data_IF_690895402114
#
_entry.id   IF_690895402114
#
_cell.length_a   1.000
_cell.length_b   1.000
_cell.length_c   1.000
_cell.angle_alpha   90.00
_cell.angle_beta   90.00
_cell.angle_gamma   90.00
#
_symmetry.space_group_name_H-M   'P 1'
#
loop_
_entity.id
_entity.type
_entity.pdbx_description
1 polymer ?
#
# COMPACT_ATOMS: atom_id res chain seq x y z
N UNK A 1 -8.54 13.07 0.36
CA UNK A 1 -7.07 13.60 1.12
C UNK A 1 -6.83 15.19 1.27
N UNK A 2 -6.30 15.05 0.12
CA UNK A 2 -5.70 16.41 -0.20
C UNK A 2 -6.82 17.53 -0.34
N UNK A 3 -8.18 17.41 -0.25
CA UNK A 3 -8.72 18.67 -0.18
C UNK A 3 -8.92 19.09 1.34
N UNK A 4 -8.78 18.33 2.08
CA UNK A 4 -8.94 18.49 3.58
C UNK A 4 -7.64 19.37 4.21
N UNK A 5 -6.16 18.17 3.64
CA UNK A 5 -5.08 18.62 4.23
C UNK A 5 -4.31 19.78 3.36
N UNK A 6 -4.91 20.68 2.53
CA UNK A 6 -4.17 21.75 1.32
C UNK A 6 -2.91 21.84 1.90
N UNK A 7 -2.13 20.71 1.78
CA UNK A 7 -0.80 20.77 1.52
C UNK A 7 0.20 22.05 0.73
N UNK A 8 1.17 22.31 1.41
CA UNK A 8 1.56 23.16 0.61
C UNK A 8 3.23 22.85 0.13
N UNK A 9 3.63 21.94 1.25
CA UNK A 9 4.39 21.00 1.26
C UNK A 9 5.07 19.88 0.19
N UNK A 10 6.41 19.51 0.40
CA UNK A 10 5.83 18.01 -0.31
C UNK A 10 5.37 17.23 -0.25
N UNK A 11 4.31 16.08 -0.96
CA UNK A 11 3.90 15.04 -1.07
C UNK A 11 4.51 13.97 -1.58
N UNK A 12 3.41 12.74 -1.80
CA UNK A 12 3.95 11.42 -2.28
C UNK A 12 3.64 12.05 -3.97
N UNK A 13 4.53 11.84 -4.82
CA UNK A 13 4.19 12.34 -6.13
C UNK A 13 4.70 13.41 -6.80
N UNK A 14 4.25 14.56 -5.33
CA UNK A 14 3.94 15.57 -5.87
C UNK A 14 5.22 16.63 -4.56
N UNK A 15 6.20 17.18 -5.47
CA UNK A 15 7.28 17.96 -4.83
C UNK A 15 6.23 19.35 -4.48
N UNK A 16 5.79 19.89 -5.63
CA UNK A 16 5.22 20.67 -5.18
C UNK A 16 3.70 20.88 -5.32
N UNK A 17 2.60 20.69 -4.58
CA UNK A 17 1.10 20.46 -4.73
C UNK A 17 0.45 21.82 -5.10
N UNK A 18 -0.74 21.39 -5.97
CA UNK A 18 -1.07 22.56 -6.56
C UNK A 18 -2.37 23.07 -5.32
N UNK A 19 -2.79 24.09 -5.38
CA UNK A 19 -3.73 24.82 -4.59
C UNK A 19 -5.29 23.71 -4.66
N UNK A 20 -5.60 23.72 -3.61
CA UNK A 20 -6.90 23.32 -4.05
C UNK A 20 -7.97 23.75 -4.27
N UNK A 21 -9.22 23.43 -5.00
CA UNK A 21 -10.05 23.84 -5.75
C UNK A 21 -11.46 23.21 -4.68
N UNK A 22 -12.57 23.81 -5.04
CA UNK A 22 -13.45 23.68 -4.44
C UNK A 22 -14.25 22.14 -4.89
N UNK A 23 -14.36 22.20 -6.04
CA UNK A 23 -14.62 21.48 -6.86
C UNK A 23 -14.07 19.84 -6.66
N UNK A 24 -12.96 20.03 -6.20
CA UNK A 24 -11.85 18.65 -6.23
C UNK A 24 -12.65 17.76 -5.04
N UNK A 25 -13.78 18.46 -4.32
CA UNK A 25 -14.34 17.87 -3.32
C UNK A 25 -15.14 16.96 -3.62
N UNK A 26 -15.81 17.68 -4.35
CA UNK A 26 -17.56 16.97 -4.90
C UNK A 26 -16.97 16.10 -6.35
N UNK A 27 -15.78 16.04 -6.92
CA UNK A 27 -15.70 15.65 -8.15
C UNK A 27 -14.91 14.13 -7.39
N UNK A 28 -14.08 14.38 -5.91
CA UNK A 28 -13.62 12.90 -4.97
C UNK A 28 -15.09 12.55 -4.52
N UNK A 29 -16.12 12.83 -4.48
CA UNK A 29 -17.03 11.94 -4.05
C UNK A 29 -17.67 11.37 -5.01
N UNK A 30 -18.21 11.89 -6.20
CA UNK A 30 -18.59 11.73 -7.46
C UNK A 30 -17.53 10.35 -8.01
N UNK A 31 -16.26 10.26 -7.78
CA UNK A 31 -15.72 9.39 -8.41
C UNK A 31 -16.06 7.97 -7.42
N UNK A 32 -15.84 7.96 -6.15
CA UNK A 32 -16.05 7.62 -5.15
C UNK A 32 -17.55 6.36 -5.48
N UNK A 33 -18.80 7.76 -5.56
CA UNK A 33 -19.78 7.13 -6.19
C UNK A 33 -20.04 6.72 -7.25
N UNK A 34 -19.73 6.72 -7.73
CA UNK A 34 -19.48 6.10 -9.70
C UNK A 34 -18.83 4.34 -9.19
N UNK A 35 -17.75 4.17 -8.45
CA UNK A 35 -16.95 3.21 -8.36
C UNK A 35 -18.19 2.63 -7.12
N UNK A 36 -18.72 2.75 -6.43
CA UNK A 36 -19.83 2.07 -5.93
C UNK A 36 -21.00 1.91 -6.62
N UNK A 37 -21.65 2.31 -7.14
CA UNK A 37 -22.78 2.16 -8.12
C UNK A 37 -22.26 0.66 -9.20
N UNK A 38 -20.63 1.23 -9.86
CA UNK A 38 -19.87 -0.20 -10.54
C UNK A 38 -19.98 -1.41 -9.51
N UNK A 39 -19.68 -1.25 -8.54
CA UNK A 39 -19.45 -1.99 -7.13
C UNK A 39 -20.97 -3.21 -6.65
N UNK A 40 -22.00 -1.98 -6.85
CA UNK A 40 -23.24 -2.48 -6.84
C UNK A 40 -23.64 -4.05 -7.67
N UNK A 41 -23.12 -4.22 -8.99
CA UNK A 41 -23.47 -4.44 -9.88
C UNK A 41 -22.45 -6.82 -10.07
N UNK A 42 -21.51 -6.16 -8.76
CA UNK A 42 -20.46 -6.78 -8.42
C UNK A 42 -21.28 -8.17 -7.36
N UNK A 43 -21.90 -7.45 -6.84
CA UNK A 43 -23.01 -8.30 -5.57
C UNK A 43 -22.35 -7.87 -4.63
N UNK A 44 -23.38 -8.34 -3.20
CA UNK A 44 -23.33 -7.73 -2.11
C UNK A 44 -22.02 -7.77 -1.30
N UNK A 45 -21.25 -8.73 -1.57
CA UNK A 45 -19.76 -8.98 -0.82
C UNK A 45 -18.35 -7.34 -1.30
N UNK A 46 -18.53 -7.67 -2.82
CA UNK A 46 -17.81 -6.67 -2.91
C UNK A 46 -18.60 -5.46 -2.80
N UNK A 47 -19.69 -4.96 -2.99
CA UNK A 47 -20.02 -3.87 -2.83
C UNK A 47 -19.75 -3.73 -1.25
N UNK A 48 -20.00 -4.53 -0.52
CA UNK A 48 -19.85 -4.44 1.22
C UNK A 48 -18.30 -3.91 1.73
N UNK A 49 -17.32 -4.68 1.09
CA UNK A 49 -15.57 -4.51 0.80
C UNK A 49 -15.47 -3.21 -0.11
N UNK A 50 -16.14 -2.27 -0.99
CA UNK A 50 -16.15 -1.20 -1.62
C UNK A 50 -16.64 -0.04 -0.59
N UNK A 51 -17.56 -0.52 0.23
CA UNK A 51 -18.40 0.58 0.59
C UNK A 51 -17.36 1.13 2.19
N UNK A 52 -16.90 -0.64 3.02
CA UNK A 52 -16.45 -0.46 3.73
C UNK A 52 -14.77 0.23 3.90
N UNK A 53 -14.46 0.13 2.48
CA UNK A 53 -13.01 0.97 2.09
C UNK A 53 -13.48 2.14 1.96
N UNK A 54 -14.45 3.09 1.32
CA UNK A 54 -15.10 4.36 1.49
C UNK A 54 -14.71 5.02 2.68
N UNK A 55 -15.87 4.07 3.51
CA UNK A 55 -15.78 4.10 4.72
C UNK A 55 -14.64 4.13 5.59
N UNK A 56 -13.56 4.00 5.68
CA UNK A 56 -11.83 3.92 6.14
C UNK A 56 -11.17 4.97 5.72
N UNK A 57 -11.37 5.40 4.03
CA UNK A 57 -10.63 6.55 3.56
C UNK A 57 -11.42 7.56 4.02
N UNK A 58 -12.47 7.76 4.56
CA UNK A 58 -13.39 8.91 4.96
C UNK A 58 -13.34 9.48 6.34
N UNK A 59 -13.02 8.37 7.18
CA UNK A 59 -12.22 7.99 8.69
C UNK A 59 -10.65 8.29 8.45
N UNK A 60 -10.04 8.39 7.48
CA UNK A 60 -8.78 8.40 7.62
C UNK A 60 -8.71 9.48 6.82
N UNK A 61 -9.09 11.01 6.56
CA UNK A 61 -8.96 12.21 5.81
C UNK A 61 -9.92 13.36 6.71
N UNK A 62 -11.24 12.70 7.13
CA UNK A 62 -11.94 14.01 7.27
C UNK A 62 -11.50 14.72 8.79
N UNK A 63 -12.06 15.97 8.87
CA UNK A 63 -11.96 16.92 10.08
C UNK A 63 -12.00 16.41 11.35
N UNK A 64 -13.36 15.36 11.40
CA UNK A 64 -14.27 14.76 12.61
C UNK A 64 -13.49 14.19 13.01
N UNK A 65 -12.31 12.98 12.39
CA UNK A 65 -11.90 11.88 12.63
C UNK A 65 -10.60 12.00 12.55
N UNK A 66 -10.00 12.16 11.37
CA UNK A 66 -8.80 12.43 11.06
C UNK A 66 -7.68 11.18 11.43
N UNK A 67 -7.94 10.18 11.16
CA UNK A 67 -7.06 9.08 11.43
C UNK A 67 -5.82 8.98 11.42
N UNK A 68 -5.41 9.55 10.10
CA UNK A 68 -4.05 9.81 9.69
C UNK A 68 -3.17 10.21 10.68
N UNK A 69 -3.92 10.94 11.17
CA UNK A 69 -2.94 12.29 12.74
C UNK A 69 -2.71 10.97 13.74
N UNK A 70 -3.42 9.84 13.77
CA UNK A 70 -3.01 8.44 14.71
C UNK A 70 -2.20 7.34 14.35
N UNK A 71 -1.31 7.15 15.26
CA UNK A 71 -0.04 5.99 14.37
C UNK A 71 -0.59 4.89 13.86
N UNK A 72 -1.59 4.27 15.15
CA UNK A 72 -2.54 2.82 14.95
C UNK A 72 -3.62 2.96 14.37
N UNK A 73 -4.34 3.89 14.04
CA UNK A 73 -5.39 4.19 13.16
C UNK A 73 -5.23 4.49 11.79
N UNK A 74 -4.21 5.51 11.30
CA UNK A 74 -3.84 5.48 9.95
C UNK A 74 -3.52 3.87 9.72
N UNK A 75 -2.97 3.07 10.18
CA UNK A 75 -2.27 1.62 9.63
C UNK A 75 -3.46 0.99 9.92
N UNK A 76 -4.68 0.99 10.46
CA UNK A 76 -6.03 0.29 10.25
C UNK A 76 -6.34 0.79 9.33
N UNK A 77 -6.69 1.76 8.67
CA UNK A 77 -7.65 2.63 8.02
C UNK A 77 -7.05 2.06 6.24
N UNK A 78 -5.03 2.42 6.22
CA UNK A 78 -4.87 1.77 4.92
C UNK A 78 -4.55 -0.01 5.46
N UNK A 79 -4.57 -0.28 5.77
CA UNK A 79 -4.49 -1.47 6.09
C UNK A 79 -5.44 -2.52 5.80
N UNK A 80 -6.93 -2.02 6.48
CA UNK A 80 -7.94 -2.64 5.80
C UNK A 80 -9.03 -2.00 4.41
N UNK A 81 -8.40 -0.60 3.69
CA UNK A 81 -9.03 -0.46 2.67
C UNK A 81 -8.14 -0.65 1.40
N UNK A 82 -6.77 -0.15 1.62
CA UNK A 82 -5.78 -0.54 0.38
C UNK A 82 -5.01 -1.71 0.65
N UNK A 83 -4.61 -2.48 1.76
CA UNK A 83 -3.59 -3.60 2.11
C UNK A 83 -5.04 -5.11 1.58
N UNK A 84 -5.75 -5.38 2.60
CA UNK A 84 -6.74 -5.79 2.62
C UNK A 84 -7.76 -6.51 1.31
N UNK A 85 -8.00 -5.29 1.41
CA UNK A 85 -9.41 -4.61 0.83
C UNK A 85 -9.31 -4.99 -1.09
N UNK A 86 -8.05 -4.34 -0.92
CA UNK A 86 -7.79 -4.66 -2.60
C UNK A 86 -7.27 -5.71 -3.22
N UNK A 87 -6.45 -6.63 -2.50
CA UNK A 87 -6.27 -8.18 -2.82
C UNK A 87 -7.98 -8.91 -2.92
N UNK A 88 -9.05 -8.62 -2.22
CA UNK A 88 -10.15 -9.55 -2.33
C UNK A 88 -10.95 -8.79 -3.15
N UNK A 89 -10.91 -7.12 -3.92
CA UNK A 89 -11.90 -6.68 -4.54
C UNK A 89 -10.96 -7.55 -6.17
N UNK A 90 -9.71 -7.30 -6.06
CA UNK A 90 -8.81 -7.83 -7.26
C UNK A 90 -9.38 -9.46 -7.80
N UNK A 91 -9.51 -10.18 -6.46
CA UNK A 91 -10.33 -11.67 -6.60
C UNK A 91 -11.42 -12.13 -7.03
N UNK A 92 -12.55 -11.16 -6.36
CA UNK A 92 -13.86 -11.09 -6.81
C UNK A 92 -13.62 -10.48 -8.26
N UNK A 93 -13.52 -9.49 -8.38
CA UNK A 93 -13.23 -8.72 -10.10
C UNK A 93 -12.80 -10.19 -11.30
N UNK A 94 -12.15 -10.71 -10.78
CA UNK A 94 -11.40 -12.21 -11.60
C UNK A 94 -12.23 -13.29 -11.42
N UNK A 95 -13.79 -13.01 -10.90
CA UNK A 95 -15.02 -13.97 -11.12
C UNK A 95 -14.94 -14.59 -9.95
N UNK A 96 -14.05 -15.04 -8.87
CA UNK A 96 -14.12 -15.82 -7.88
C UNK A 96 -15.07 -15.43 -6.87
N UNK A 97 -16.12 -16.06 -6.35
CA UNK A 97 -16.99 -15.90 -5.60
C UNK A 97 -16.49 -16.44 -3.71
N UNK A 98 -15.42 -17.20 -3.59
CA UNK A 98 -14.99 -17.29 -2.00
C UNK A 98 -13.79 -17.03 -1.92
N UNK A 99 -14.06 -16.44 -0.78
CA UNK A 99 -12.55 -15.66 0.10
C UNK A 99 -11.84 -17.12 0.75
N UNK A 100 -11.04 -18.31 0.13
CA UNK A 100 -10.50 -19.09 0.82
C UNK A 100 -9.18 -18.54 1.20
N UNK A 101 -9.04 -19.84 1.91
CA UNK A 101 -7.51 -19.35 2.99
C UNK A 101 -6.08 -18.81 2.74
N UNK A 102 -5.71 -19.56 1.56
CA UNK A 102 -4.69 -18.93 0.49
C UNK A 102 -4.65 -17.54 0.31
N UNK A 103 -6.20 -16.98 -0.32
CA UNK A 103 -6.34 -15.31 -0.27
C UNK A 103 -6.35 -14.46 0.68
N UNK A 104 -6.70 -15.50 1.86
CA UNK A 104 -6.79 -14.47 3.20
C UNK A 104 -5.50 -14.04 3.59
N UNK A 105 -4.68 -15.49 3.42
CA UNK A 105 -2.87 -15.52 3.20
C UNK A 105 -2.21 -14.42 3.16
N UNK A 106 -2.49 -14.30 1.41
CA UNK A 106 -1.95 -13.35 0.45
C UNK A 106 -2.35 -11.99 1.07
N UNK A 107 -3.52 -11.71 1.03
CA UNK A 107 -4.20 -10.67 1.43
C UNK A 107 -3.44 -9.80 2.46
N UNK A 108 -3.56 -10.67 4.09
CA UNK A 108 -2.81 -10.61 4.64
C UNK A 108 -0.77 -10.01 4.71
N UNK A 109 -0.62 -10.79 3.99
CA UNK A 109 0.69 -10.45 3.36
C UNK A 109 1.18 -9.51 2.93
N UNK A 110 0.17 -9.10 1.22
CA UNK A 110 0.15 -7.50 0.86
C UNK A 110 -0.24 -6.85 1.81
N UNK A 111 -0.59 -6.57 2.86
CA UNK A 111 -1.56 -5.60 3.66
C UNK A 111 0.06 -5.28 4.45
N UNK A 112 0.68 -6.58 5.08
CA UNK A 112 1.94 -6.14 5.77
C UNK A 112 2.89 -5.50 5.21
N UNK A 113 3.18 -5.90 3.88
CA UNK A 113 4.42 -5.41 2.65
C UNK A 113 3.68 -4.30 2.25
N UNK A 114 2.51 -3.91 2.09
CA UNK A 114 2.32 -2.07 1.63
C UNK A 114 2.36 -1.21 3.23
N UNK A 115 2.05 -2.11 4.13
CA UNK A 115 2.27 -1.08 5.49
C UNK A 115 3.28 -1.11 6.02
N UNK A 116 4.40 -2.04 5.72
CA UNK A 116 5.89 -1.70 5.71
C UNK A 116 6.30 -0.23 4.81
N UNK A 117 5.88 0.16 3.94
CA UNK A 117 6.10 1.18 3.15
C UNK A 117 5.55 2.25 3.00
N UNK A 118 4.40 2.26 4.35
CA UNK A 118 3.57 3.57 4.15
C UNK A 118 4.13 4.28 4.80
N UNK A 119 4.93 4.37 6.21
CA UNK A 119 5.54 5.25 7.62
C UNK A 119 6.46 5.78 6.54
N UNK A 120 7.25 5.44 5.31
CA UNK A 120 8.65 6.03 5.13
C UNK A 120 8.45 7.13 4.32
N UNK A 121 7.16 7.82 3.61
CA UNK A 121 6.77 9.18 3.69
C UNK A 121 7.14 10.22 4.74
N UNK A 122 6.53 9.91 5.80
CA UNK A 122 6.60 10.62 7.28
C UNK A 122 7.74 10.51 7.82
N UNK A 123 8.90 9.89 7.57
CA UNK A 123 10.06 10.15 7.94
C UNK A 123 11.20 11.58 7.18
N UNK A 124 10.58 11.96 6.23
CA UNK A 124 10.93 13.36 5.60
C UNK A 124 9.79 14.35 6.30
N UNK A 125 8.94 13.86 6.82
CA UNK A 125 7.58 14.95 7.46
C UNK A 125 8.15 15.03 8.80
N UNK A 126 8.59 14.69 9.54
CA UNK A 126 8.72 14.44 11.01
C UNK A 126 8.50 16.24 11.81
N UNK A 127 9.14 16.73 11.13
CA UNK A 127 8.96 18.61 11.51
C UNK A 127 7.64 19.00 11.78
N UNK A 128 6.94 18.73 10.02
CA UNK A 128 5.75 19.31 9.79
C UNK A 128 4.79 18.85 10.34
N UNK A 129 4.67 17.29 10.37
CA UNK A 129 3.50 16.82 10.86
C UNK A 129 3.94 17.35 12.58
N UNK A 130 4.47 17.23 13.19
CA UNK A 130 4.85 17.82 14.76
C UNK A 130 4.10 18.83 14.69
N UNK A 131 4.28 19.54 13.61
CA UNK A 131 3.54 21.58 14.08
C UNK A 131 2.53 21.20 14.05
N UNK A 132 1.70 20.49 12.72
CA UNK A 132 0.65 20.23 12.68
C UNK A 132 0.08 19.47 13.60
N UNK A 133 0.48 18.99 14.86
CA UNK A 133 0.38 18.66 15.99
C UNK A 133 -0.44 17.06 15.96
N UNK A 134 -0.12 16.24 14.25
CA UNK A 134 -0.25 15.36 13.77
C UNK A 134 0.97 14.15 14.78
N UNK A 135 0.24 13.18 15.43
CA UNK A 135 1.43 12.45 16.16
C UNK A 135 1.24 10.89 14.77
N UNK A 136 1.80 11.01 13.64
CA UNK A 136 2.02 10.16 12.89
C UNK A 136 3.26 8.81 13.25
N UNK A 137 3.39 8.07 12.40
CA UNK A 137 4.06 6.99 12.94
C UNK A 137 5.40 7.62 13.22
N UNK A 138 6.08 8.17 12.14
CA UNK A 138 7.17 8.53 12.31
C UNK A 138 7.47 9.36 13.46
N UNK A 139 6.45 10.33 13.63
CA UNK A 139 6.52 11.14 15.06
C UNK A 139 6.63 10.63 16.29
N UNK A 140 5.95 9.41 16.14
CA UNK A 140 5.69 8.74 17.63
C UNK A 140 6.86 7.84 17.51
N UNK A 141 7.44 7.16 16.77
CA UNK A 141 8.66 5.95 16.89
C UNK A 141 9.73 6.07 16.04
N UNK A 142 10.00 7.30 15.55
CA UNK A 142 11.29 8.18 14.78
C UNK A 142 11.48 7.24 13.42
N UNK A 143 12.80 7.44 12.74
CA UNK A 143 13.45 7.10 12.46
C UNK A 143 13.51 5.33 12.39
N UNK A 144 14.29 5.49 13.33
CA UNK A 144 14.37 3.69 13.57
C UNK A 144 13.27 2.73 13.73
N UNK A 145 12.28 2.96 14.42
CA UNK A 145 11.03 2.62 14.48
C UNK A 145 10.13 2.34 13.19
N UNK A 146 10.52 3.19 12.08
CA UNK A 146 10.54 3.17 11.12
C UNK A 146 10.85 1.75 10.47
N UNK A 147 12.19 1.79 10.19
CA UNK A 147 13.35 1.06 9.78
C UNK A 147 12.80 -0.46 10.01
N UNK A 148 12.53 -0.32 11.46
CA UNK A 148 12.31 -1.95 12.58
C UNK A 148 11.00 -2.70 11.95
N UNK A 149 9.85 -1.31 12.00
CA UNK A 149 8.72 -1.76 11.26
C UNK A 149 8.73 -2.42 9.99
N UNK A 150 9.32 -1.68 9.19
CA UNK A 150 9.73 -1.75 7.77
C UNK A 150 10.17 -3.66 7.33
N UNK A 151 11.16 -3.52 7.87
CA UNK A 151 12.17 -5.26 8.05
C UNK A 151 11.06 -6.57 8.55
N UNK A 152 10.01 -6.20 9.69
CA UNK A 152 9.20 -6.80 10.13
C UNK A 152 8.08 -7.36 9.26
N UNK A 153 7.61 -5.53 9.10
CA UNK A 153 6.36 -6.16 8.69
C UNK A 153 6.35 -6.80 6.88
N UNK A 154 7.89 -6.15 6.34
CA UNK A 154 8.28 -6.08 4.84
C UNK A 154 8.55 -8.22 5.24
N UNK A 155 9.44 -8.65 6.00
CA UNK A 155 9.49 -9.48 5.79
C UNK A 155 8.43 -10.92 6.46
N UNK A 156 7.91 -10.58 7.19
CA UNK A 156 6.47 -11.19 7.74
C UNK A 156 5.91 -11.43 6.24
N UNK A 157 5.18 -10.24 5.65
CA UNK A 157 4.25 -10.30 4.58
C UNK A 157 5.12 -10.90 3.29
N UNK A 158 6.15 -10.50 3.44
CA UNK A 158 6.88 -11.39 2.17
C UNK A 158 7.06 -12.69 1.85
N UNK A 159 6.95 -13.63 3.01
CA UNK A 159 6.73 -15.08 3.58
C UNK A 159 5.25 -15.43 3.57
N UNK A 160 4.16 -14.53 4.10
CA UNK A 160 2.99 -15.05 3.59
C UNK A 160 2.47 -15.29 2.38
N UNK A 161 2.56 -13.77 1.20
CA UNK A 161 2.90 -13.89 0.25
C UNK A 161 3.49 -14.79 -0.84
N UNK A 162 4.62 -15.78 -0.42
CA UNK A 162 5.25 -16.35 -0.82
C UNK A 162 4.76 -18.08 -0.60
N UNK A 163 4.53 -18.19 0.75
CA UNK A 163 3.67 -19.31 1.27
C UNK A 163 2.00 -19.04 0.42
N UNK A 164 1.55 -18.25 0.70
CA UNK A 164 -0.33 -18.27 -0.46
C UNK A 164 0.22 -18.94 -1.82
N UNK A 165 1.34 -18.08 -3.00
CA UNK A 165 1.78 -18.59 -3.96
C UNK A 165 2.06 -19.98 -3.95
N UNK A 166 3.19 -20.22 -3.03
CA UNK A 166 3.64 -21.88 -2.90
C UNK A 166 2.42 -22.84 -2.83
N UNK A 167 1.08 -22.74 -2.38
CA UNK A 167 0.37 -23.70 -2.63
C UNK A 167 -0.32 -23.82 -3.89
N UNK A 168 0.13 -22.77 -4.82
CA UNK A 168 -0.24 -22.86 -6.32
C UNK A 168 1.30 -23.13 -7.03
N UNK A 169 1.60 -22.76 -7.27
CA UNK A 169 3.31 -22.97 -7.89
C UNK A 169 4.42 -22.55 -6.71
N UNK A 170 5.44 -23.65 -6.81
CA UNK A 170 6.23 -23.81 -5.65
C UNK A 170 7.52 -22.80 -7.08
N UNK A 171 7.78 -22.96 -7.68
CA UNK A 171 9.02 -22.53 -8.72
C UNK A 171 8.48 -20.56 -8.74
N UNK A 172 7.16 -20.19 -8.64
CA UNK A 172 6.92 -18.98 -8.73
C UNK A 172 7.17 -18.54 -7.14
N UNK A 173 6.52 -19.32 -6.13
CA UNK A 173 7.21 -18.74 -4.72
C UNK A 173 8.77 -18.54 -4.58
N UNK A 174 9.38 -19.21 -4.87
CA UNK A 174 10.54 -18.98 -4.72
C UNK A 174 11.22 -17.95 -5.64
N UNK A 175 10.80 -17.58 -6.68
CA UNK A 175 11.33 -16.41 -7.55
C UNK A 175 10.74 -15.15 -6.86
N UNK A 176 9.56 -15.53 -6.45
CA UNK A 176 8.95 -14.10 -5.20
C UNK A 176 9.87 -13.89 -3.76
N UNK A 177 10.08 -14.80 -3.62
CA UNK A 177 10.84 -14.97 -2.36
C UNK A 177 12.18 -14.39 -2.30
N UNK A 178 12.86 -14.79 -3.47
CA UNK A 178 14.11 -14.32 -3.54
C UNK A 178 14.25 -12.84 -4.14
N UNK A 179 13.68 -12.62 -5.04
CA UNK A 179 13.27 -10.95 -5.83
C UNK A 179 12.74 -10.43 -4.35
N UNK A 180 12.46 -10.66 -3.52
CA UNK A 180 11.47 -10.09 -2.84
C UNK A 180 12.72 -9.35 -1.33
N UNK A 181 13.38 -10.68 -1.39
CA UNK A 181 14.32 -10.54 -0.31
C UNK A 181 15.53 -9.33 -0.47
N UNK A 182 15.75 -9.49 -2.21
CA UNK A 182 17.04 -8.66 -2.59
C UNK A 182 16.26 -7.56 -3.07
N UNK A 183 15.09 -6.96 -3.03
CA UNK A 183 14.01 -5.46 -2.55
C UNK A 183 14.47 -5.09 -0.91
N UNK A 184 13.92 -5.67 -0.39
CA UNK A 184 13.79 -5.63 0.58
C UNK A 184 15.33 -5.35 1.55
N UNK A 185 16.49 -5.81 1.35
CA UNK A 185 17.63 -5.52 1.65
C UNK A 185 18.41 -4.22 1.11
N UNK A 186 17.98 -3.64 -0.33
CA UNK A 186 17.89 -2.51 -1.26
C UNK A 186 17.54 -1.54 -0.19
N UNK A 187 16.00 -1.64 -0.44
CA UNK A 187 15.10 -0.89 0.33
C UNK A 187 15.55 -0.87 2.21
N UNK A 188 16.03 -1.76 2.75
CA UNK A 188 16.84 -1.66 4.34
C UNK A 188 17.93 -0.46 4.03
N UNK A 189 18.92 -0.70 3.18
CA UNK A 189 20.26 -0.49 2.79
C UNK A 189 20.00 1.17 2.82
N UNK A 190 18.86 1.24 1.85
CA UNK A 190 18.39 3.15 1.26
C UNK A 190 18.12 4.00 2.33
N UNK A 191 16.98 2.98 3.24
CA UNK A 191 16.41 4.01 4.52
C UNK A 191 17.41 3.96 5.19
N UNK A 192 18.28 3.33 5.59
CA UNK A 192 19.31 3.46 6.85
C UNK A 192 20.44 5.10 6.41
N UNK A 193 20.31 5.48 5.01
CA UNK A 193 21.24 6.69 4.61
C UNK A 193 20.33 7.79 4.07
N UNK A 194 19.12 7.73 4.91
CA UNK A 194 18.12 9.04 5.19
C UNK A 194 18.84 9.95 5.94
N UNK A 195 18.55 10.91 5.62
CA UNK A 195 18.92 12.65 6.65
C UNK A 195 17.86 12.60 7.34
N UNK A 196 16.37 12.56 7.45
CA UNK A 196 15.16 12.61 7.94
C UNK A 196 14.49 14.31 7.66
N UNK A 197 15.57 14.60 6.68
CA UNK A 197 15.14 16.07 6.35
C UNK A 197 14.35 16.28 5.15
N UNK A 198 13.44 17.17 4.48
CA UNK A 198 13.08 17.45 3.28
C UNK A 198 13.77 17.03 1.75
N UNK A 199 14.93 17.12 1.78
CA UNK A 199 15.87 16.63 0.95
C UNK A 199 15.96 15.19 0.51
N UNK A 200 15.48 14.43 1.40
CA UNK A 200 15.28 12.98 1.74
C UNK A 200 14.12 12.72 0.42
N UNK A 201 13.45 13.44 0.12
CA UNK A 201 12.13 13.43 -0.30
C UNK A 201 12.24 12.69 -1.91
N UNK A 202 13.08 12.71 -2.43
CA UNK A 202 13.74 12.40 -4.07
C UNK A 202 13.89 10.75 -3.40
N UNK A 203 14.63 10.49 -2.49
CA UNK A 203 14.97 8.93 -2.40
C UNK A 203 13.84 8.44 -1.71
N UNK A 204 12.74 8.55 -1.07
CA UNK A 204 11.72 8.51 -0.41
C UNK A 204 10.71 7.81 -1.33
N UNK A 205 10.90 8.69 -2.61
CA UNK A 205 10.24 8.52 -3.98
C UNK A 205 10.65 7.18 -4.36
N UNK A 206 11.61 7.37 -4.67
CA UNK A 206 12.86 6.64 -5.34
C UNK A 206 12.19 5.07 -4.80
N UNK A 207 12.34 4.91 -3.42
CA UNK A 207 12.07 3.59 -2.52
C UNK A 207 10.77 3.18 -3.04
N UNK A 208 9.71 4.35 -3.66
CA UNK A 208 8.14 3.59 -2.96
C UNK A 208 8.34 3.48 -4.05
N UNK A 209 8.28 4.24 -5.52
CA UNK A 209 7.89 3.78 -6.49
C UNK A 209 8.62 2.53 -7.25
N UNK A 210 10.20 2.59 -6.90
CA UNK A 210 11.03 1.57 -6.84
C UNK A 210 10.16 -0.27 -6.80
N UNK A 211 10.34 0.01 -5.41
CA UNK A 211 9.48 -0.83 -5.03
C UNK A 211 8.22 -1.16 -5.58
N UNK A 212 7.52 -0.75 -5.94
CA UNK A 212 5.60 -0.50 -6.80
C UNK A 212 6.26 -1.13 -7.53
N UNK A 213 7.08 -0.79 -8.81
CA UNK A 213 7.43 -1.04 -10.23
C UNK A 213 8.39 -2.18 -10.39
N UNK A 214 8.93 -2.86 -9.19
CA UNK A 214 9.43 -4.10 -8.94
C UNK A 214 8.60 -4.89 -8.94
N UNK A 215 7.46 -5.02 -7.99
CA UNK A 215 6.31 -5.77 -7.85
C UNK A 215 5.28 -6.15 -8.98
N UNK A 216 5.50 -4.71 -9.99
CA UNK A 216 4.41 -4.97 -10.99
C UNK A 216 5.14 -4.96 -11.99
N UNK A 217 6.39 -5.69 -11.98
CA UNK A 217 7.85 -6.39 -13.25
C UNK A 217 7.29 -7.78 -12.93
N UNK A 218 7.75 -8.03 -11.88
CA UNK A 218 7.35 -9.28 -11.16
C UNK A 218 5.79 -9.98 -11.56
N UNK A 219 5.00 -9.38 -11.47
CA UNK A 219 3.66 -9.83 -12.02
C UNK A 219 3.62 -9.86 -13.34
N UNK A 220 4.39 -8.57 -13.86
CA UNK A 220 4.24 -9.19 -15.48
C UNK A 220 5.06 -10.56 -16.21
N UNK A 221 6.01 -10.48 -15.19
CA UNK A 221 7.28 -11.47 -15.63
C UNK A 221 6.52 -13.40 -14.98
N UNK A 222 5.94 -12.73 -14.04
CA UNK A 222 5.06 -14.50 -13.88
C UNK A 222 3.82 -14.98 -14.62
N UNK A 223 2.96 -13.68 -15.18
CA UNK A 223 2.13 -13.95 -15.90
C UNK A 223 2.53 -13.92 -17.72
N UNK A 224 3.80 -13.48 -17.71
CA UNK A 224 4.25 -13.75 -19.38
C UNK A 224 4.56 -15.66 -18.73
N UNK A 225 5.77 -15.97 -17.40
CA UNK A 225 5.46 -17.41 -17.75
C UNK A 225 4.76 -18.47 -17.40
N UNK A 226 3.84 -18.01 -17.24
CA UNK A 226 2.16 -18.46 -16.71
C UNK A 226 1.68 -19.02 -18.03
N UNK A 227 1.68 -18.00 -19.21
CA UNK A 227 0.81 -18.03 -20.41
C UNK A 227 1.65 -18.97 -21.30
N UNK A 228 3.06 -18.44 -21.29
CA UNK A 228 4.03 -18.83 -22.37
C UNK A 228 3.85 -20.54 -22.76
N UNK A 229 3.95 -21.02 -23.87
CA UNK A 229 4.31 -21.88 -23.74
C UNK A 229 6.28 -22.95 -23.57
N UNK A 230 6.24 -21.83 -22.73
CA UNK A 230 7.79 -22.03 -22.16
C UNK A 230 8.25 -23.57 -21.67
N UNK A 231 7.07 -24.13 -20.81
CA UNK A 231 6.57 -25.14 -19.70
C UNK A 231 6.78 -26.31 -20.93
N UNK A 232 6.02 -26.15 -22.26
CA UNK A 232 6.04 -27.12 -23.24
C UNK A 232 7.60 -27.80 -23.60
N UNK A 233 8.29 -26.79 -23.28
CA UNK A 233 9.81 -26.86 -24.15
C UNK A 233 10.95 -27.47 -22.83
N UNK A 234 10.73 -27.36 -21.78
CA UNK A 234 11.36 -27.61 -20.47
C UNK A 234 10.75 -28.69 -19.90
N UNK A 235 10.04 -29.64 -20.06
CA UNK A 235 9.59 -31.23 -19.39
C UNK A 235 9.45 -31.87 -21.20
#
# INVERSE_FOLDING_TARGET
NSFWDKDEGPIGGLQNPPKMQSWMWSGSLLLQGTGLMIAVTQGLLYSGIYALSMLFFWLYSTPLARWKSHPIKSLIAIGVSTGLNSVWLGYLAAGNEVLNVPVWIAAVGVTLMLLSLYPISQIYQIEEDRRRGDQTFAVQYGKKGVIQFFLIAFLGGLFLVSLAIGVFSFWVAILFGFVGVTVGVIVSLLLKGLSTTSEDYDKVMWIKYGTSMAFVLFLVAALIWKHSKIMEYLT
#
